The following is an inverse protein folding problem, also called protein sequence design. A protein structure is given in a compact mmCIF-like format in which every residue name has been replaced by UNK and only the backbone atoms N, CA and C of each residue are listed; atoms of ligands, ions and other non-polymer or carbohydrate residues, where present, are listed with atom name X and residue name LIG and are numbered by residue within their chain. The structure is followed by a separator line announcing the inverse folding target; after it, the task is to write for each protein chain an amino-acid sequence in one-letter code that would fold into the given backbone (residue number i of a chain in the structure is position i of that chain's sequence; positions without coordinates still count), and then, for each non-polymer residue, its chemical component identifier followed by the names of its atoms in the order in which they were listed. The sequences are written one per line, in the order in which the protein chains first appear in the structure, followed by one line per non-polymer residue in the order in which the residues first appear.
data_IF_173369538963
#
_entry.id   IF_173369538963
#
_cell.length_a   1.000
_cell.length_b   1.000
_cell.length_c   1.000
_cell.angle_alpha   90.00
_cell.angle_beta   90.00
_cell.angle_gamma   90.00
#
_symmetry.space_group_name_H-M   'P 1'
#
loop_
_entity.id
_entity.type
_entity.pdbx_description
1 polymer ?
#
# COMPACT_ATOMS: atom_id res chain seq x y z
N UNK A 1 -6.15 -15.19 2.77
CA UNK A 1 -6.91 -13.45 2.60
C UNK A 1 -6.59 -12.82 1.68
N UNK A 2 -7.37 -12.03 0.65
CA UNK A 2 -7.04 -11.68 -0.12
C UNK A 2 -6.09 -10.09 -0.21
N UNK A 3 -6.03 -9.61 1.48
CA UNK A 3 -4.76 -8.89 1.46
C UNK A 3 -4.34 -9.34 2.89
N UNK A 4 -3.18 -9.60 2.61
CA UNK A 4 -2.24 -9.82 4.20
C UNK A 4 -0.86 -9.04 4.10
N UNK A 5 -0.19 -9.13 5.17
CA UNK A 5 0.67 -8.37 5.18
C UNK A 5 2.04 -9.46 6.32
N UNK A 6 3.50 -8.63 6.19
CA UNK A 6 4.13 -9.72 6.93
C UNK A 6 5.02 -8.10 7.06
N UNK A 7 5.44 -8.28 8.30
CA UNK A 7 6.71 -7.46 8.90
C UNK A 7 7.71 -7.70 9.17
N UNK A 8 8.90 -7.12 8.19
CA UNK A 8 10.35 -7.17 8.68
C UNK A 8 11.14 -5.80 9.61
N UNK A 9 10.63 -6.28 11.05
CA UNK A 9 11.10 -5.36 12.17
C UNK A 9 13.01 -4.93 11.56
N UNK A 10 13.45 -5.46 11.25
CA UNK A 10 15.37 -5.05 10.84
C UNK A 10 15.30 -4.66 9.35
N UNK A 11 14.39 -4.40 8.82
CA UNK A 11 14.42 -3.30 7.59
C UNK A 11 13.34 -2.19 7.77
N UNK A 12 12.73 -2.88 8.64
CA UNK A 12 11.41 -1.44 8.90
C UNK A 12 10.35 -1.37 8.03
N UNK A 13 10.21 -2.14 7.47
CA UNK A 13 9.26 -2.71 6.55
C UNK A 13 7.96 -2.97 6.37
N UNK A 14 6.94 -3.07 6.12
CA UNK A 14 5.79 -3.78 6.31
C UNK A 14 5.31 -3.95 4.56
N UNK A 15 5.41 -5.78 4.39
CA UNK A 15 4.99 -5.92 2.97
C UNK A 15 3.80 -6.47 3.04
N UNK A 16 2.90 -5.45 2.03
CA UNK A 16 1.39 -6.20 1.80
C UNK A 16 1.59 -6.68 0.85
N UNK A 17 0.14 -7.81 0.41
CA UNK A 17 0.34 -8.43 -0.62
C UNK A 17 -1.04 -9.12 -0.94
N UNK A 18 -1.88 -8.13 -2.03
CA UNK A 18 -3.48 -8.41 -2.59
C UNK A 18 -3.21 -9.20 -3.43
N UNK A 19 -4.53 -10.44 -3.46
CA UNK A 19 -4.57 -11.45 -4.29
C UNK A 19 -5.76 -12.01 -4.77
N UNK A 20 -6.38 -11.97 -5.63
CA UNK A 20 -8.10 -12.45 -5.68
C UNK A 20 -8.56 -11.17 -6.10
N UNK A 21 -9.68 -11.70 -5.62
CA UNK A 21 -11.00 -9.99 -5.91
C UNK A 21 -10.29 -9.28 -4.61
N UNK A 22 -10.30 -8.04 -4.88
CA UNK A 22 -10.04 -7.01 -3.70
C UNK A 22 -11.35 -5.86 -3.48
N UNK A 23 -12.06 -5.84 -2.32
CA UNK A 23 -13.39 -5.02 -2.19
C UNK A 23 -12.42 -4.12 -1.47
N UNK A 24 -13.53 -2.61 -1.47
CA UNK A 24 -13.57 -1.62 -0.27
C UNK A 24 -13.21 -2.63 0.88
N UNK A 25 -14.26 -2.94 1.39
CA UNK A 25 -14.02 -3.88 2.99
C UNK A 25 -12.90 -4.39 3.45
N UNK A 26 -12.49 -4.87 2.39
CA UNK A 26 -10.82 -5.98 2.43
C UNK A 26 -9.62 -4.72 2.40
N UNK A 27 -9.43 -3.94 1.69
CA UNK A 27 -8.84 -2.69 2.02
C UNK A 27 -8.62 -1.83 3.26
N UNK A 28 -9.90 -1.94 3.86
CA UNK A 28 -10.39 -1.13 5.12
C UNK A 28 -9.85 -2.37 6.62
N UNK A 29 -10.54 -3.41 6.46
CA UNK A 29 -9.86 -4.33 7.00
C UNK A 29 -8.75 -4.25 7.01
N UNK A 30 -7.87 -4.04 6.01
CA UNK A 30 -6.19 -4.10 6.28
C UNK A 30 -5.65 -3.49 6.73
N UNK A 31 -5.96 -2.01 6.89
CA UNK A 31 -5.49 -0.53 7.19
C UNK A 31 -5.70 -0.50 8.36
N UNK A 32 -6.77 -1.35 9.18
CA UNK A 32 -7.54 -1.39 10.53
C UNK A 32 -5.91 -1.65 11.47
N UNK A 33 -6.31 -3.42 10.62
CA UNK A 33 -5.06 -4.31 11.47
C UNK A 33 -3.88 -3.73 11.59
N UNK A 34 -3.34 -2.75 10.60
CA UNK A 34 -1.77 -2.32 10.39
C UNK A 34 -1.93 -1.35 11.60
N UNK A 35 -2.98 -0.27 11.61
CA UNK A 35 -2.67 0.68 13.00
C UNK A 35 -3.16 0.06 14.60
N UNK A 36 -4.09 -1.68 14.54
CA UNK A 36 -3.67 -1.95 15.27
C UNK A 36 -2.86 -2.96 15.75
N UNK A 37 -1.88 -3.21 14.79
CA UNK A 37 -0.72 -3.95 15.32
C UNK A 37 0.64 -3.18 15.77
N UNK A 38 1.00 -3.44 17.16
CA UNK A 38 2.06 -3.13 17.95
C UNK A 38 3.16 -2.72 16.99
N UNK A 39 3.47 -3.86 16.41
CA UNK A 39 4.62 -4.20 15.70
C UNK A 39 4.83 -2.99 14.41
N UNK A 40 3.79 -2.60 13.95
CA UNK A 40 3.94 -1.60 12.89
C UNK A 40 3.71 -0.39 13.54
N UNK A 41 5.16 0.45 12.73
CA UNK A 41 5.33 1.46 13.17
C UNK A 41 5.71 2.77 12.48
N UNK A 42 5.22 3.96 12.83
CA UNK A 42 4.28 5.08 11.70
C UNK A 42 5.66 5.27 10.97
N UNK A 43 6.85 4.97 11.58
CA UNK A 43 8.23 5.31 10.75
C UNK A 43 8.55 4.35 9.49
N UNK A 44 7.79 3.20 9.58
CA UNK A 44 8.20 2.19 8.67
C UNK A 44 7.75 2.59 7.31
N UNK A 45 8.49 1.96 6.10
CA UNK A 45 8.26 1.73 4.62
C UNK A 45 7.23 0.93 4.76
N UNK A 46 6.76 1.18 3.37
CA UNK A 46 5.55 0.11 2.94
C UNK A 46 5.66 -0.26 1.75
N UNK A 47 5.83 -1.51 1.37
CA UNK A 47 5.47 -2.27 -0.02
C UNK A 47 3.90 -2.93 -0.13
N UNK A 48 3.00 -2.58 -1.00
CA UNK A 48 2.03 -2.64 -1.15
C UNK A 48 1.99 -3.84 -2.94
N UNK A 49 1.91 -5.06 -2.89
CA UNK A 49 2.07 -5.72 -4.14
C UNK A 49 0.64 -5.96 -4.56
N UNK A 50 0.13 -5.46 -5.93
CA UNK A 50 -0.94 -5.66 -6.28
C UNK A 50 -0.99 -6.61 -7.39
N UNK A 51 0.17 -7.43 -7.66
CA UNK A 51 0.27 -7.92 -9.23
C UNK A 51 -0.02 -9.58 -9.03
N UNK A 52 -0.76 -9.59 -7.89
CA UNK A 52 -1.91 -11.00 -7.77
C UNK A 52 -3.23 -11.23 -7.51
N UNK A 53 -3.52 -9.40 -7.93
CA UNK A 53 -5.25 -9.38 -7.99
C UNK A 53 -5.81 -9.32 -9.45
N UNK A 54 -6.38 -10.45 -9.28
CA UNK A 54 -7.66 -10.99 -10.38
C UNK A 54 -8.63 -10.13 -10.80
N UNK A 55 -9.61 -9.40 -9.70
CA UNK A 55 -10.53 -8.65 -10.14
C UNK A 55 -10.82 -7.34 -8.76
N UNK A 56 -10.92 -6.40 -9.75
CA UNK A 56 -11.02 -5.13 -8.70
C UNK A 56 -12.21 -4.78 -8.22
N UNK A 57 -12.12 -5.18 -7.16
CA UNK A 57 -13.59 -4.50 -6.78
C UNK A 57 -14.19 -3.50 -5.77
N UNK A 58 -12.82 -2.79 -5.70
CA UNK A 58 -12.43 -1.55 -5.14
C UNK A 58 -13.32 -0.44 -5.78
N UNK A 59 -13.65 0.29 -5.29
CA UNK A 59 -14.21 1.65 -5.61
C UNK A 59 -12.90 3.17 -5.40
N UNK A 60 -13.41 3.82 -6.21
CA UNK A 60 -12.68 5.47 -6.55
C UNK A 60 -13.16 5.96 -5.01
N UNK A 61 -14.43 5.81 -4.37
CA UNK A 61 -14.50 6.32 -2.77
C UNK A 61 -13.88 5.49 -2.00
N UNK A 62 -14.18 4.06 -2.09
CA UNK A 62 -12.99 3.54 -0.82
C UNK A 62 -11.60 3.86 -0.78
N UNK A 63 -10.91 3.60 -2.15
CA UNK A 63 -9.30 4.51 -2.14
C UNK A 63 -9.42 6.19 -1.38
N UNK A 64 -10.64 6.73 -1.85
CA UNK A 64 -10.37 7.86 -1.19
C UNK A 64 -10.18 7.73 0.25
N UNK A 65 -11.35 6.72 0.83
CA UNK A 65 -11.72 6.63 2.21
C UNK A 65 -10.29 6.05 3.07
N UNK A 66 -9.73 4.97 2.42
CA UNK A 66 -8.44 4.71 2.66
C UNK A 66 -6.76 5.65 2.86
N UNK A 67 -7.30 6.65 1.66
CA UNK A 67 -5.88 7.28 1.43
C UNK A 67 -6.42 8.68 2.79
N UNK A 68 -7.13 8.61 3.09
CA UNK A 68 -7.52 10.27 4.20
C UNK A 68 -7.46 9.96 5.35
N UNK A 69 -7.28 8.45 5.89
CA UNK A 69 -6.68 7.65 7.15
C UNK A 69 -5.14 7.59 7.19
N UNK A 70 -4.51 7.88 7.90
CA UNK A 70 -2.86 7.33 8.15
C UNK A 70 -2.49 6.48 8.72
N UNK A 71 -1.98 5.79 8.60
CA UNK A 71 -0.98 4.49 9.15
C UNK A 71 0.55 5.20 9.48
N UNK A 72 0.85 5.46 8.44
CA UNK A 72 2.64 5.90 8.68
C UNK A 72 2.91 7.86 8.78
N UNK A 73 3.81 7.56 9.13
CA UNK A 73 4.41 8.89 9.36
C UNK A 73 4.80 9.52 8.22
N UNK A 74 4.64 11.37 8.39
CA UNK A 74 5.59 11.63 7.33
C UNK A 74 6.55 11.63 7.39
N UNK A 75 7.43 11.63 5.76
CA UNK A 75 8.97 10.55 5.62
C UNK A 75 8.78 9.43 5.42
N UNK A 76 7.77 8.68 5.43
CA UNK A 76 7.51 7.32 5.05
C UNK A 76 7.76 7.04 3.63
N UNK A 77 8.60 6.11 2.90
CA UNK A 77 7.89 6.12 1.96
C UNK A 77 7.56 4.72 1.59
N UNK A 78 6.14 4.54 0.52
CA UNK A 78 4.94 3.42 0.40
C UNK A 78 5.86 3.30 -1.02
N UNK A 79 5.68 2.18 -1.55
CA UNK A 79 5.93 1.36 -2.67
C UNK A 79 4.99 0.89 -3.30
N UNK A 80 4.14 1.04 -4.42
CA UNK A 80 3.01 0.12 -4.77
C UNK A 80 3.49 -0.19 -6.23
N UNK A 81 3.06 -1.69 -6.30
CA UNK A 81 3.72 -2.18 -7.32
C UNK A 81 1.78 -2.83 -7.89
N UNK A 82 1.93 -2.22 -9.27
CA UNK A 82 1.08 -2.30 -10.19
C UNK A 82 0.88 -3.70 -10.91
N UNK A 83 -0.22 -3.75 -10.99
CA UNK A 83 -0.92 -5.06 -11.71
C UNK A 83 -0.89 -4.71 -13.36
N UNK A 84 -1.56 -3.78 -13.61
CA UNK A 84 -2.17 -2.95 -14.76
C UNK A 84 -2.40 -1.99 -15.36
N UNK A 85 -2.69 -1.58 -16.33
CA UNK A 85 -3.14 -0.20 -16.74
C UNK A 85 -4.61 0.26 -15.72
N UNK A 86 -5.39 -0.52 -16.00
CA UNK A 86 -6.99 -0.86 -15.10
C UNK A 86 -6.71 0.01 -14.24
N UNK A 87 -5.67 -0.45 -12.98
CA UNK A 87 -5.90 0.16 -11.39
C UNK A 87 -4.79 1.09 -11.26
N UNK A 88 -3.97 1.62 -12.76
CA UNK A 88 -3.12 2.48 -12.30
C UNK A 88 -3.64 4.12 -11.67
N UNK A 89 -4.94 4.41 -12.52
CA UNK A 89 -5.54 4.99 -12.42
C UNK A 89 -6.11 5.89 -10.47
N UNK A 90 -6.77 4.54 -10.06
CA UNK A 90 -6.98 4.13 -8.82
C UNK A 90 -5.74 4.86 -8.06
N UNK A 91 -4.67 4.30 -8.18
CA UNK A 91 -3.24 3.74 -7.47
C UNK A 91 -2.89 5.98 -7.93
N UNK A 92 -2.60 6.63 -8.75
CA UNK A 92 -2.46 7.61 -8.94
C UNK A 92 -3.23 8.34 -7.88
N UNK A 93 -4.61 8.45 -7.76
CA UNK A 93 -5.40 9.12 -7.12
C UNK A 93 -5.00 9.08 -5.50
N UNK A 94 -4.59 7.43 -5.14
CA UNK A 94 -4.26 7.79 -3.34
C UNK A 94 -3.10 8.51 -3.02
N UNK A 95 -2.24 8.22 -4.84
CA UNK A 95 -0.64 9.03 -3.92
C UNK A 95 -1.21 10.14 -4.40
N UNK A 96 -2.06 11.07 -5.29
CA UNK A 96 -2.18 12.59 -4.87
C UNK A 96 -2.51 13.19 -3.48
N UNK A 97 -3.58 12.21 -2.90
CA UNK A 97 -4.16 12.15 -1.54
C UNK A 97 -3.65 12.26 -0.73
N UNK A 98 -2.68 11.33 -0.37
CA UNK A 98 -1.45 11.24 -0.11
C UNK A 98 -0.17 12.30 0.43
N UNK A 99 -0.26 12.38 -0.88
CA UNK A 99 1.15 13.18 -0.71
C UNK A 99 1.01 14.48 0.28
N UNK A 100 -0.41 15.08 0.06
CA UNK A 100 -0.40 16.33 1.27
C UNK A 100 -0.07 15.58 2.91
N UNK A 101 -0.08 14.30 2.98
CA UNK A 101 0.55 13.94 4.29
C UNK A 101 1.88 14.08 4.98
N UNK A 102 2.68 14.46 3.48
CA UNK A 102 4.23 14.53 4.03
C UNK A 102 4.34 12.92 3.73
N UNK A 103 3.82 11.58 3.43
CA UNK A 103 4.60 10.77 2.58
C UNK A 103 4.81 10.70 1.25
N UNK A 104 6.10 9.46 0.81
CA UNK A 104 6.72 10.06 -0.51
C UNK A 104 5.79 8.50 -1.02
N UNK A 105 4.75 8.47 -1.68
CA UNK A 105 4.14 7.08 -2.11
C UNK A 105 4.47 7.29 -3.48
N UNK A 106 4.80 6.00 -4.29
CA UNK A 106 5.14 6.04 -5.64
C UNK A 106 4.82 4.59 -6.31
N UNK A 107 4.53 4.37 -7.48
CA UNK A 107 4.29 3.55 -8.23
C UNK A 107 5.05 3.06 -9.01
N UNK A 108 4.94 1.69 -8.82
CA UNK A 108 6.25 0.74 -9.67
C UNK A 108 5.32 -0.43 -10.61
N UNK A 109 5.73 -0.19 -11.73
CA UNK A 109 5.89 -1.97 -12.41
C UNK A 109 6.32 -3.23 -12.22
N UNK A 110 7.47 -2.77 -11.19
CA UNK A 110 8.56 -4.00 -10.87
C UNK A 110 8.87 -4.27 -9.11
N UNK A 111 8.58 -5.67 -8.95
CA UNK A 111 9.34 -5.46 -7.60
C UNK A 111 10.70 -4.96 -7.77
N UNK A 112 11.11 -5.03 -8.57
CA UNK A 112 12.96 -5.01 -8.74
C UNK A 112 12.97 -3.23 -8.34
N UNK A 113 12.18 -2.47 -9.45
CA UNK A 113 12.52 -0.65 -9.22
C UNK A 113 11.73 -0.67 -7.90
N UNK A 114 10.31 -1.14 -7.09
CA UNK A 114 10.04 -0.55 -6.13
C UNK A 114 11.28 -1.28 -4.81
N UNK A 115 12.25 -2.52 -4.71
CA UNK A 115 12.89 -2.60 -4.00
C UNK A 115 14.41 -1.22 -3.94
N UNK A 116 14.38 -1.40 -4.87
CA UNK A 116 15.70 -0.43 -5.29
C UNK A 116 15.79 1.00 -4.84
N UNK A 117 14.47 1.90 -5.35
CA UNK A 117 13.99 3.22 -4.35
C UNK A 117 14.02 3.07 -2.69
N UNK A 118 13.37 1.75 -2.64
CA UNK A 118 13.65 1.58 -0.25
C UNK A 118 14.58 1.05 -0.28
N UNK A 119 15.81 1.20 -1.01
CA UNK A 119 17.26 0.31 -1.09
C UNK A 119 17.09 -0.53 -0.07
N UNK A 120 16.13 -1.42 -0.72
CA UNK A 120 16.12 -3.44 -0.26
C UNK A 120 16.97 -3.78 -1.30
N UNK A 121 17.48 -4.92 -1.03
CA UNK A 121 18.14 -5.80 -1.60
C UNK A 121 17.24 -6.82 -2.38
#
# INVERSE_FOLDING_TARGET
MPVSYRIDLRAGVVFTVCEGRVTNEELMDHQQRLSADPDVRPKMNHVMDLRGVTEVAFTAFGVRSIATRRVFASGSRSAIIARDDSSYGYLEMFQAIRSHSGEDIRVFWTVEDAYRWLGLE
#
